data_IF_170145334508
#
_entry.id   IF_170145334508
#
_cell.length_a   1.000
_cell.length_b   1.000
_cell.length_c   1.000
_cell.angle_alpha   90.00
_cell.angle_beta   90.00
_cell.angle_gamma   90.00
#
_symmetry.space_group_name_H-M   'P 1'
#
loop_
_entity.id
_entity.type
_entity.pdbx_description
1 polymer ?
#
# COMPACT_ATOMS: atom_id res chain seq x y z
N UNK A 1 34.42 -11.41 -1.96
CA UNK A 1 34.42 -12.20 -2.94
C UNK A 1 33.05 -13.22 -2.81
N UNK A 2 32.18 -13.62 -2.85
CA UNK A 2 31.21 -14.82 -2.34
C UNK A 2 31.83 -16.19 -2.85
N UNK A 3 31.62 -17.27 -2.08
CA UNK A 3 31.72 -18.22 -2.92
C UNK A 3 30.66 -18.85 -3.60
N UNK A 4 31.03 -19.58 -5.27
CA UNK A 4 29.99 -19.87 -5.66
C UNK A 4 29.37 -21.08 -4.74
N UNK A 5 28.12 -21.66 -4.53
CA UNK A 5 27.42 -22.05 -3.59
C UNK A 5 27.47 -23.40 -4.82
N UNK A 6 27.80 -24.67 -4.39
CA UNK A 6 28.17 -25.78 -4.96
C UNK A 6 26.22 -26.30 -5.31
N UNK A 7 26.07 -26.61 -6.50
CA UNK A 7 24.95 -26.97 -6.68
C UNK A 7 24.20 -28.31 -5.90
N UNK A 8 24.86 -28.46 -5.17
CA UNK A 8 24.33 -29.77 -3.99
C UNK A 8 23.48 -28.99 -2.90
N UNK A 9 24.21 -27.93 -2.73
CA UNK A 9 23.83 -26.41 -1.56
C UNK A 9 22.16 -26.17 -1.88
N UNK A 10 22.60 -25.32 -3.05
CA UNK A 10 21.57 -24.76 -4.11
C UNK A 10 20.14 -26.18 -4.23
N UNK A 11 20.09 -27.35 -4.58
CA UNK A 11 19.35 -27.97 -4.46
C UNK A 11 18.74 -28.38 -3.27
N UNK A 12 19.47 -28.49 -1.92
CA UNK A 12 18.90 -28.57 -0.77
C UNK A 12 18.21 -27.35 -0.27
N UNK A 13 18.81 -25.97 -0.11
CA UNK A 13 17.49 -24.99 -0.39
C UNK A 13 16.53 -24.97 -1.31
N UNK A 14 16.54 -25.50 -2.35
CA UNK A 14 15.33 -25.43 -2.67
C UNK A 14 14.31 -26.06 -2.52
N UNK A 15 14.61 -27.62 -2.17
CA UNK A 15 13.70 -28.50 -1.78
C UNK A 15 13.74 -27.85 0.17
N UNK A 16 14.31 -27.49 0.73
CA UNK A 16 13.84 -26.70 1.95
C UNK A 16 12.53 -25.95 1.65
N UNK A 17 12.43 -24.65 0.87
CA UNK A 17 11.86 -23.79 0.22
C UNK A 17 10.08 -24.75 0.16
N UNK A 18 10.68 -25.79 -0.64
CA UNK A 18 9.25 -26.48 -1.36
C UNK A 18 8.81 -26.90 -0.24
N UNK A 19 9.29 -27.74 0.41
CA UNK A 19 8.68 -28.46 1.87
C UNK A 19 8.32 -27.08 2.50
N UNK A 20 8.67 -25.91 3.05
CA UNK A 20 7.87 -24.96 3.80
C UNK A 20 6.90 -24.53 3.52
N UNK A 21 6.80 -24.30 1.45
CA UNK A 21 6.25 -24.10 1.22
C UNK A 21 5.00 -25.15 1.03
N UNK A 22 5.18 -26.35 1.30
CA UNK A 22 3.77 -27.37 0.89
C UNK A 22 3.40 -27.45 2.10
N UNK A 23 4.36 -27.46 3.56
CA UNK A 23 3.93 -27.22 4.74
C UNK A 23 2.72 -25.87 4.87
N UNK A 24 2.91 -24.37 4.65
CA UNK A 24 1.94 -23.33 4.62
C UNK A 24 0.93 -23.94 3.77
N UNK A 25 0.89 -24.38 2.29
CA UNK A 25 -0.26 -24.25 1.56
C UNK A 25 -1.06 -25.42 2.36
N UNK A 26 -0.21 -26.43 3.03
CA UNK A 26 -1.42 -27.35 3.58
C UNK A 26 -2.26 -26.58 4.69
N UNK A 27 -1.83 -25.57 5.82
CA UNK A 27 -1.81 -24.95 7.05
C UNK A 27 -3.46 -24.36 6.39
N UNK A 28 -2.44 -23.43 5.07
CA UNK A 28 -3.87 -22.74 4.55
C UNK A 28 -4.97 -23.29 4.41
N UNK A 29 -4.49 -24.28 3.15
CA UNK A 29 -5.66 -24.59 2.52
C UNK A 29 -7.19 -25.10 3.50
N UNK A 30 -6.31 -26.22 5.38
CA UNK A 30 -7.20 -26.48 6.36
C UNK A 30 -7.85 -25.10 7.01
N UNK A 31 -7.23 -24.08 7.19
CA UNK A 31 -7.52 -23.03 8.17
C UNK A 31 -8.09 -21.82 7.02
N UNK A 32 -8.37 -22.02 5.75
CA UNK A 32 -9.00 -20.93 4.89
C UNK A 32 -10.24 -20.79 5.19
N UNK A 33 -10.97 -21.52 5.55
CA UNK A 33 -12.26 -21.17 5.97
C UNK A 33 -12.26 -20.02 7.80
N UNK A 34 -11.55 -20.78 8.48
CA UNK A 34 -11.08 -19.57 9.66
C UNK A 34 -10.46 -18.52 9.52
N UNK A 35 -9.73 -18.58 8.58
CA UNK A 35 -9.10 -17.13 7.95
C UNK A 35 -9.53 -16.19 7.25
N UNK A 36 -10.86 -16.89 6.21
CA UNK A 36 -11.44 -16.18 5.80
C UNK A 36 -12.68 -15.68 7.05
N UNK A 37 -13.26 -16.29 7.71
CA UNK A 37 -14.18 -15.91 8.95
C UNK A 37 -13.25 -14.66 9.83
N UNK A 38 -11.70 -14.94 10.09
CA UNK A 38 -11.15 -13.75 10.76
C UNK A 38 -10.85 -12.83 9.66
N UNK A 39 -10.63 -13.06 8.59
CA UNK A 39 -10.31 -11.60 7.85
C UNK A 39 -11.65 -10.63 7.61
N UNK A 40 -12.75 -11.49 7.58
CA UNK A 40 -14.19 -11.30 6.77
C UNK A 40 -14.83 -10.53 7.80
N UNK A 41 -14.76 -10.84 8.69
CA UNK A 41 -16.04 -10.95 10.34
C UNK A 41 -15.66 -9.56 10.83
N UNK A 42 -16.40 -8.50 10.76
CA UNK A 42 -16.36 -7.72 11.03
C UNK A 42 -16.19 -7.51 12.99
N UNK A 43 -16.54 -8.19 13.33
CA UNK A 43 -16.61 -8.53 15.10
C UNK A 43 -15.16 -9.10 15.25
N UNK A 44 -13.95 -9.88 14.25
CA UNK A 44 -13.16 -10.42 14.79
C UNK A 44 -12.05 -8.99 14.92
N UNK A 45 -11.38 -9.51 15.74
CA UNK A 45 -10.03 -8.18 16.06
C UNK A 45 -9.09 -7.62 14.35
N UNK A 46 -9.25 -9.54 13.23
CA UNK A 46 -8.22 -9.17 12.07
C UNK A 46 -9.18 -8.31 10.91
N UNK A 47 -10.70 -8.93 11.39
CA UNK A 47 -11.45 -8.56 10.13
C UNK A 47 -11.47 -6.59 10.37
N UNK A 48 -11.64 -6.02 11.41
CA UNK A 48 -11.94 -4.84 11.78
C UNK A 48 -10.11 -4.28 11.68
N UNK A 49 -8.93 -4.65 11.46
CA UNK A 49 -7.91 -4.59 11.46
C UNK A 49 -7.58 -3.95 9.72
N UNK A 50 -8.38 -5.43 8.68
CA UNK A 50 -8.36 -5.64 7.24
C UNK A 50 -9.03 -4.06 6.83
N UNK A 51 -10.37 -3.73 7.65
CA UNK A 51 -10.94 -2.92 7.30
C UNK A 51 -10.97 -1.76 7.59
N UNK A 52 -10.09 -0.96 8.97
CA UNK A 52 -9.85 0.28 9.44
C UNK A 52 -8.00 0.40 8.61
N UNK A 53 -7.19 -0.40 8.43
CA UNK A 53 -5.71 -0.35 8.43
C UNK A 53 -5.78 -1.03 6.71
N UNK A 54 -6.33 -1.68 6.16
CA UNK A 54 -5.96 -2.06 4.98
C UNK A 54 -5.95 -1.28 3.78
N UNK A 55 -7.43 0.13 3.83
CA UNK A 55 -7.23 1.20 3.29
C UNK A 55 -5.97 2.22 2.97
N UNK A 56 -5.45 2.35 4.40
CA UNK A 56 -4.14 3.47 4.59
C UNK A 56 -3.08 3.29 3.57
N UNK A 57 -2.27 1.68 4.06
CA UNK A 57 -1.50 1.56 2.86
C UNK A 57 -1.29 1.99 1.33
N UNK A 58 -3.01 1.99 0.64
CA UNK A 58 -3.31 2.44 -0.65
C UNK A 58 -3.04 3.43 -0.66
N UNK A 59 -3.54 4.50 0.45
CA UNK A 59 -3.64 6.04 0.00
C UNK A 59 -2.09 6.21 0.76
N UNK A 60 -1.51 5.62 1.69
CA UNK A 60 0.12 6.46 1.55
C UNK A 60 0.98 5.97 -0.19
N UNK A 61 0.78 4.75 -0.81
CA UNK A 61 1.40 4.58 -1.61
C UNK A 61 1.01 5.44 -2.85
N UNK A 62 -0.29 5.90 -3.07
CA UNK A 62 -1.22 6.72 -3.80
C UNK A 62 -0.19 8.18 -3.26
N UNK A 63 -0.75 8.62 -2.39
CA UNK A 63 0.07 9.75 -1.44
C UNK A 63 1.83 9.96 -2.14
N UNK A 64 2.03 8.96 -2.10
CA UNK A 64 3.72 9.48 -2.42
C UNK A 64 3.82 9.20 -4.16
N UNK A 65 2.98 8.53 -4.86
CA UNK A 65 3.04 8.60 -6.00
C UNK A 65 2.35 9.82 -6.79
N UNK A 66 1.60 10.26 -6.10
CA UNK A 66 1.22 11.79 -6.97
C UNK A 66 2.32 12.82 -6.53
N UNK A 67 2.81 12.84 -4.97
CA UNK A 67 4.12 13.52 -4.66
C UNK A 67 5.04 13.41 -5.89
N UNK A 68 5.27 12.49 -5.83
CA UNK A 68 6.47 12.06 -6.82
C UNK A 68 6.86 12.21 -8.16
N UNK A 69 5.17 12.15 -8.58
CA UNK A 69 4.70 12.29 -10.19
C UNK A 69 5.04 14.15 -10.43
N UNK A 70 4.33 14.55 -9.26
CA UNK A 70 4.38 16.03 -9.09
C UNK A 70 5.63 16.72 -9.48
N UNK A 71 6.37 16.09 -8.22
CA UNK A 71 7.56 16.59 -7.97
C UNK A 71 8.87 16.15 -9.66
N UNK A 72 8.57 15.33 -10.27
CA UNK A 72 8.79 14.78 -11.53
C UNK A 72 9.14 15.98 -12.30
N UNK A 73 8.03 17.26 -12.14
CA UNK A 73 7.71 18.28 -13.36
C UNK A 73 9.02 19.11 -12.84
N UNK A 74 9.77 18.92 -11.15
CA UNK A 74 10.69 20.31 -11.57
C UNK A 74 12.20 19.85 -11.88
N UNK A 75 13.36 20.90 -12.21
CA UNK A 75 14.22 20.50 -12.46
C UNK A 75 15.13 20.28 -11.31
N UNK A 76 14.98 21.50 -10.57
CA UNK A 76 15.90 21.30 -9.76
C UNK A 76 15.47 20.05 -8.23
N UNK A 77 16.66 19.69 -7.94
CA UNK A 77 16.48 18.49 -7.05
C UNK A 77 15.74 19.41 -5.78
N UNK A 78 15.84 20.34 -4.60
CA UNK A 78 14.94 20.75 -3.79
C UNK A 78 13.57 20.86 -3.99
N UNK A 79 13.45 21.51 -5.13
CA UNK A 79 11.85 21.50 -5.71
C UNK A 79 11.44 20.68 -5.82
N UNK A 80 11.93 19.63 -6.32
CA UNK A 80 11.11 17.75 -6.46
C UNK A 80 10.21 17.69 -5.45
N UNK A 81 10.37 18.13 -4.09
CA UNK A 81 10.43 17.91 -2.58
C UNK A 81 8.77 18.49 -2.34
N UNK A 82 8.74 19.58 -3.18
CA UNK A 82 7.78 20.76 -2.33
C UNK A 82 6.14 20.20 -2.67
N UNK A 83 5.95 18.89 -3.88
CA UNK A 83 4.98 18.26 -3.62
C UNK A 83 4.68 17.05 -2.61
N UNK A 84 5.51 16.74 -2.20
CA UNK A 84 5.84 15.95 -1.16
C UNK A 84 5.43 16.95 0.47
N UNK A 85 5.88 18.07 0.83
CA UNK A 85 5.81 18.55 1.56
C UNK A 85 3.95 19.45 1.56
N UNK A 86 3.41 19.42 0.21
CA UNK A 86 2.29 19.66 0.14
C UNK A 86 0.82 18.39 0.89
N UNK A 87 1.49 17.02 0.70
CA UNK A 87 0.75 16.16 0.85
C UNK A 87 0.72 15.93 2.44
N UNK A 88 2.10 16.42 2.95
CA UNK A 88 2.44 16.88 4.54
C UNK A 88 1.10 17.95 5.01
N UNK A 89 1.04 18.58 4.70
CA UNK A 89 0.30 20.28 4.57
C UNK A 89 -1.14 19.17 4.34
N UNK A 90 -1.77 18.70 3.46
CA UNK A 90 -2.74 18.15 3.60
C UNK A 90 -3.35 16.78 4.50
N UNK A 91 -2.29 16.10 5.11
CA UNK A 91 -2.53 15.49 5.98
C UNK A 91 -2.83 15.66 7.14
N UNK A 92 -2.01 17.23 7.68
CA UNK A 92 -2.84 18.14 8.92
C UNK A 92 -4.23 18.12 8.97
N UNK A 93 -4.15 18.58 7.44
CA UNK A 93 -5.43 19.57 7.11
C UNK A 93 -6.62 17.96 7.65
N UNK A 94 -6.65 17.14 7.64
CA UNK A 94 -7.55 16.05 7.70
C UNK A 94 -7.53 15.56 8.99
N UNK A 95 -6.07 15.80 10.42
CA UNK A 95 -6.12 16.30 11.83
C UNK A 95 -6.70 17.03 12.20
N UNK A 96 -7.01 18.54 11.54
CA UNK A 96 -7.09 19.50 12.47
C UNK A 96 -8.58 20.03 12.06
N UNK A 97 -9.05 19.30 10.81
CA UNK A 97 -10.91 19.81 10.21
C UNK A 97 -11.51 18.78 10.19
N UNK A 98 -11.36 17.29 10.55
CA UNK A 98 -12.22 16.28 10.73
C UNK A 98 -12.20 15.18 11.65
N UNK A 99 -13.30 15.59 12.22
CA UNK A 99 -13.45 14.68 14.54
C UNK A 99 -13.68 13.90 13.66
N UNK A 100 -12.90 12.94 13.38
CA UNK A 100 -13.53 11.66 13.44
C UNK A 100 -11.94 10.40 13.28
N UNK A 101 -11.62 9.26 14.13
CA UNK A 101 -10.74 8.96 14.60
C UNK A 101 -9.99 8.04 12.77
N UNK A 102 -10.52 7.47 12.02
CA UNK A 102 -10.07 7.04 11.02
C UNK A 102 -9.07 8.42 10.00
N UNK A 103 -9.93 9.08 9.99
CA UNK A 103 -9.21 10.53 9.13
C UNK A 103 -8.09 11.09 10.00
N UNK A 104 -8.23 10.97 11.33
CA UNK A 104 -7.10 10.90 12.13
C UNK A 104 -5.71 10.47 11.29
N UNK A 105 -5.94 9.16 11.82
CA UNK A 105 -5.10 8.09 11.89
C UNK A 105 -4.43 8.32 10.34
N UNK A 106 -5.78 8.19 9.50
CA UNK A 106 -5.19 8.76 7.90
C UNK A 106 -4.10 9.91 7.62
N UNK A 107 -4.23 10.66 8.24
CA UNK A 107 -3.77 12.15 8.63
C UNK A 107 -2.39 11.80 8.80
N UNK A 108 -2.06 11.12 10.03
CA UNK A 108 -0.53 10.92 10.99
C UNK A 108 0.03 9.74 9.77
N UNK A 109 -0.45 8.91 9.29
CA UNK A 109 -0.17 8.06 8.28
C UNK A 109 0.63 8.91 6.94
N UNK A 110 -0.08 9.94 6.50
CA UNK A 110 0.37 10.31 5.50
C UNK A 110 1.45 11.17 5.65
N UNK A 111 1.66 12.14 7.05
CA UNK A 111 2.58 12.57 7.02
C UNK A 111 3.78 11.92 7.35
N UNK A 112 3.46 11.07 8.23
CA UNK A 112 4.96 10.02 8.48
C UNK A 112 5.51 9.50 7.57
N UNK A 113 4.57 9.06 6.36
CA UNK A 113 5.17 8.43 5.25
C UNK A 113 5.71 9.51 4.50
N UNK A 114 5.03 10.43 4.04
CA UNK A 114 5.71 11.58 3.14
C UNK A 114 6.82 12.27 3.42
N UNK A 115 7.02 12.33 4.67
CA UNK A 115 8.04 12.80 5.60
C UNK A 115 9.13 11.87 5.43
N UNK A 116 9.26 10.79 5.64
CA UNK A 116 9.87 9.36 5.98
C UNK A 116 10.75 8.88 4.36
N UNK A 117 9.97 9.58 3.24
CA UNK A 117 10.05 9.57 1.82
C UNK A 117 11.14 10.38 1.13
N UNK A 118 10.70 11.72 1.93
CA UNK A 118 11.43 12.96 1.44
C UNK A 118 12.95 12.55 2.13
N UNK A 119 12.65 12.39 3.25
CA UNK A 119 14.23 11.88 3.79
C UNK A 119 14.74 11.09 3.08
N UNK A 120 14.48 10.05 3.26
CA UNK A 120 14.92 9.00 2.35
C UNK A 120 15.60 9.30 1.01
N UNK A 121 14.55 9.85 -0.22
CA UNK A 121 14.69 10.78 -1.39
C UNK A 121 15.18 12.11 -1.51
N UNK A 122 16.03 13.01 -0.22
CA UNK A 122 16.67 13.94 -0.32
C UNK A 122 17.28 14.50 -0.94
N UNK A 123 18.28 13.61 -1.48
CA UNK A 123 19.62 13.57 -2.78
C UNK A 123 18.99 13.36 -3.77
N UNK A 124 18.01 12.05 -4.05
CA UNK A 124 17.67 11.82 -4.81
C UNK A 124 17.10 12.17 -5.95
N UNK A 125 16.82 12.32 -7.68
CA UNK A 125 16.20 12.56 -8.45
C UNK A 125 14.73 11.83 -8.86
N UNK A 126 13.80 12.72 -8.34
CA UNK A 126 12.40 12.00 -8.37
C UNK A 126 12.10 11.58 -10.08
N UNK A 127 12.48 12.28 -11.17
CA UNK A 127 12.57 12.10 -12.34
C UNK A 127 12.77 10.55 -12.76
N UNK A 128 13.89 10.05 -11.88
CA UNK A 128 13.78 8.52 -12.13
C UNK A 128 12.81 7.99 -11.63
N UNK A 129 11.44 8.15 -10.80
CA UNK A 129 10.81 7.40 -10.81
C UNK A 129 9.16 8.07 -11.22
N UNK A 130 9.24 8.69 -11.92
CA UNK A 130 8.07 9.21 -12.71
C UNK A 130 7.26 8.26 -13.60
N UNK A 131 8.04 7.11 -13.90
CA UNK A 131 6.79 6.30 -14.85
C UNK A 131 6.28 5.21 -13.62
N UNK A 132 7.17 5.06 -12.62
CA UNK A 132 6.44 3.67 -11.67
C UNK A 132 5.34 4.76 -10.50
N UNK A 133 5.78 5.98 -10.61
CA UNK A 133 4.79 6.83 -10.07
C UNK A 133 2.99 7.19 -11.29
N UNK A 134 3.93 7.36 -12.53
CA UNK A 134 2.49 7.24 -13.07
C UNK A 134 1.96 6.42 -13.25
N UNK A 135 2.26 5.15 -13.09
CA UNK A 135 1.42 3.47 -13.38
C UNK A 135 0.66 4.12 -12.01
N UNK A 136 1.01 4.02 -11.00
CA UNK A 136 0.45 3.77 -9.43
C UNK A 136 -0.60 4.98 -9.57
N UNK A 137 -0.55 5.80 -9.75
CA UNK A 137 -1.33 7.40 -9.63
C UNK A 137 -2.47 6.65 -10.74
N UNK A 138 -2.04 6.39 -12.05
CA UNK A 138 -3.53 5.80 -12.90
C UNK A 138 -4.02 5.09 -12.53
N UNK A 139 -3.07 3.45 -11.72
CA UNK A 139 -3.96 2.77 -11.63
C UNK A 139 -5.26 3.11 -10.06
N UNK A 140 -4.63 4.23 -9.27
CA UNK A 140 -5.26 4.59 -8.14
C UNK A 140 -6.14 5.60 -8.57
N UNK A 141 -6.79 5.82 -9.91
CA UNK A 141 -7.68 6.63 -10.81
C UNK A 141 -8.78 5.62 -11.08
N UNK A 142 -8.13 4.62 -11.99
CA UNK A 142 -8.57 3.52 -13.32
C UNK A 142 -9.28 2.33 -12.03
N UNK A 143 -8.59 1.86 -11.18
CA UNK A 143 -9.03 1.02 -10.29
C UNK A 143 -10.27 1.49 -9.30
N UNK A 144 -10.92 2.14 -9.06
CA UNK A 144 -12.07 3.21 -8.82
C UNK A 144 -13.53 3.28 -10.02
N UNK A 145 -12.55 3.64 -11.03
CA UNK A 145 -13.18 4.21 -11.82
C UNK A 145 -14.06 2.91 -12.54
N UNK A 146 -12.85 2.18 -13.00
CA UNK A 146 -13.49 0.52 -14.06
C UNK A 146 -13.88 -0.28 -12.89
N UNK A 147 -13.41 -0.54 -11.92
CA UNK A 147 -13.18 -1.96 -11.27
C UNK A 147 -14.67 -1.79 -10.10
N UNK A 148 -14.25 -0.76 -9.72
CA UNK A 148 -15.52 -0.32 -8.02
C UNK A 148 -16.88 0.05 -8.76
N UNK A 149 -17.47 0.95 -9.65
CA UNK A 149 -18.09 1.41 -10.53
C UNK A 149 -18.84 0.04 -11.49
N UNK A 150 -17.79 -0.74 -12.18
CA UNK A 150 -18.76 -1.54 -13.21
C UNK A 150 -19.24 -3.00 -12.57
N UNK A 151 -18.39 -3.06 -11.11
CA UNK A 151 -18.82 -4.51 -10.28
C UNK A 151 -19.78 -3.81 -9.34
N UNK A 152 -20.17 -2.53 -8.67
CA UNK A 152 -21.32 -2.22 -7.99
C UNK A 152 -22.75 -2.44 -9.22
N UNK A 153 -22.23 -2.36 -10.60
CA UNK A 153 -23.53 -1.91 -11.53
C UNK A 153 -23.45 -3.86 -11.86
N UNK A 154 -22.61 -4.37 -11.85
CA UNK A 154 -22.69 -5.66 -12.36
C UNK A 154 -23.37 -6.79 -11.06
N UNK A 155 -22.36 -6.22 -9.61
CA UNK A 155 -23.06 -7.50 -8.79
C UNK A 155 -24.31 -6.89 -7.37
N UNK A 156 -24.22 -5.62 -7.64
CA UNK A 156 -25.55 -5.22 -6.69
C UNK A 156 -24.87 -4.96 -5.96
N UNK A 157 -24.06 -5.31 -5.28
CA UNK A 157 -23.22 -4.80 -3.37
C UNK A 157 -22.35 -4.05 -3.24
N UNK A 158 -22.19 -2.89 -2.94
CA UNK A 158 -20.72 -1.66 -2.91
C UNK A 158 -19.95 -2.17 -1.93
N UNK A 159 -20.38 -2.77 -0.66
CA UNK A 159 -19.11 -3.50 0.73
C UNK A 159 -20.24 -4.34 1.40
N UNK A 160 -19.19 -5.48 1.80
CA UNK A 160 -20.13 -5.91 3.14
C UNK A 160 -20.20 -5.46 3.92
N UNK A 161 -20.13 -3.77 4.46
CA UNK A 161 -19.54 -3.09 5.19
C UNK A 161 -21.03 -2.40 5.89
N UNK A 162 -22.24 -2.57 5.34
CA UNK A 162 -23.57 -2.80 5.76
C UNK A 162 -24.39 -4.02 5.82
N UNK A 163 -24.08 -4.42 6.38
CA UNK A 163 -25.17 -5.43 7.12
C UNK A 163 -25.48 -5.40 8.83
#
# INVERSE_FOLDING_TARGET
MSKIKTWLEIKKLALIALIEWSILAIIFGISDLVISIAIVDETSIWGNFGADYGETPGYILIAIALATLLGSLFTNLKMQKIPGYVGVVVGALFILFIDDEKYHNIGWALIFSLLLYIAITWNKDWKRYRNISGVIALLAVINPLLFVQITKILCGRVRFRNL
#
